data_IF_621591913171
#
_entry.id   IF_621591913171
#
_cell.length_a   1.000
_cell.length_b   1.000
_cell.length_c   1.000
_cell.angle_alpha   90.00
_cell.angle_beta   90.00
_cell.angle_gamma   90.00
#
_symmetry.space_group_name_H-M   'P 1'
#
loop_
_entity.id
_entity.type
_entity.pdbx_description
1 polymer ?
#
# COMPACT_ATOMS: atom_id res chain seq x y z
N UNK A 1 -32.33 1.09 4.42
CA UNK A 1 -31.50 1.31 4.99
C UNK A 1 -30.02 1.49 4.19
N UNK A 2 -29.18 3.11 4.77
CA UNK A 2 -28.09 2.56 4.04
C UNK A 2 -26.73 1.23 4.24
N UNK A 3 -26.37 0.42 2.97
CA UNK A 3 -25.76 -0.22 3.30
C UNK A 3 -24.20 0.17 4.37
N UNK A 4 -24.32 -0.09 5.37
CA UNK A 4 -23.17 0.32 6.27
C UNK A 4 -21.59 -0.93 5.46
N UNK A 5 -20.94 -0.12 5.04
CA UNK A 5 -20.21 -0.89 4.84
C UNK A 5 -18.72 -1.24 5.81
N UNK A 6 -18.64 -2.57 5.80
CA UNK A 6 -17.45 -3.31 7.17
C UNK A 6 -16.04 -2.83 6.14
N UNK A 7 -15.05 -2.30 7.05
CA UNK A 7 -13.28 -2.39 6.78
C UNK A 7 -12.25 -3.26 7.09
N UNK A 8 -12.16 -3.62 6.56
CA UNK A 8 -10.24 -4.24 7.18
C UNK A 8 -9.22 -3.84 6.81
N UNK A 9 -8.62 -3.31 7.64
CA UNK A 9 -7.08 -2.68 7.58
C UNK A 9 -5.99 -3.46 7.23
N UNK A 10 -5.38 -3.49 6.74
CA UNK A 10 -4.01 -4.67 6.22
C UNK A 10 -2.75 -3.28 6.83
N UNK A 11 -2.26 -3.89 7.16
CA UNK A 11 -0.95 -3.21 7.32
C UNK A 11 0.77 -3.95 7.41
N UNK A 12 1.21 -3.66 6.49
CA UNK A 12 2.22 -4.45 6.28
C UNK A 12 3.36 -4.26 6.75
N UNK A 13 3.76 -5.12 8.18
CA UNK A 13 5.18 -4.77 8.75
C UNK A 13 6.82 -5.69 8.65
N UNK A 14 7.99 -4.36 8.41
CA UNK A 14 9.04 -5.37 7.91
C UNK A 14 9.76 -4.73 9.55
N UNK A 15 10.16 -4.64 10.67
CA UNK A 15 10.87 -4.10 11.50
C UNK A 15 10.73 -2.73 11.65
N UNK A 16 9.31 -2.01 11.63
CA UNK A 16 8.96 -1.23 12.05
C UNK A 16 8.02 -1.33 13.59
N UNK A 17 8.68 -1.54 14.24
CA UNK A 17 8.07 -1.64 15.55
C UNK A 17 7.58 -0.20 16.33
N UNK A 18 7.92 0.29 16.20
CA UNK A 18 7.52 1.99 16.97
C UNK A 18 6.78 2.57 16.24
N UNK A 19 6.72 1.98 15.02
CA UNK A 19 5.33 2.97 14.43
C UNK A 19 4.30 1.97 14.52
N UNK A 20 4.10 0.82 14.39
CA UNK A 20 3.25 -0.13 14.63
C UNK A 20 2.44 0.19 15.80
N UNK A 21 3.02 0.17 16.78
CA UNK A 21 2.55 0.40 18.44
C UNK A 21 1.30 1.53 18.04
N UNK A 22 2.16 3.09 17.27
CA UNK A 22 1.45 4.00 17.91
C UNK A 22 0.11 4.21 16.74
N UNK A 23 0.28 3.24 15.66
CA UNK A 23 -0.43 3.30 14.60
C UNK A 23 -1.26 2.27 14.96
N UNK A 24 -1.62 1.08 15.44
CA UNK A 24 -2.50 0.33 16.17
C UNK A 24 -3.15 1.11 17.13
N UNK A 25 -2.67 1.99 18.13
CA UNK A 25 -3.46 2.61 19.09
C UNK A 25 -4.10 3.90 18.54
N UNK A 26 -3.89 3.99 17.65
CA UNK A 26 -5.16 5.23 16.91
C UNK A 26 -6.00 4.03 16.06
N UNK A 27 -5.79 3.42 15.17
CA UNK A 27 -6.64 2.17 14.67
C UNK A 27 -7.81 1.78 15.53
N UNK A 28 -7.42 1.02 16.32
CA UNK A 28 -8.07 1.11 17.92
C UNK A 28 -8.75 1.62 18.07
N UNK A 29 -8.77 3.11 17.96
CA UNK A 29 -10.24 4.25 18.56
C UNK A 29 -10.97 4.36 17.56
N UNK A 30 -11.06 3.79 16.40
CA UNK A 30 -11.68 4.02 15.58
C UNK A 30 -13.10 3.66 15.23
N UNK A 31 -13.81 4.41 15.08
CA UNK A 31 -15.85 4.14 15.67
C UNK A 31 -16.94 4.33 14.01
N UNK A 32 -17.00 2.49 13.85
CA UNK A 32 -16.91 1.51 14.16
C UNK A 32 -15.76 1.06 13.84
N UNK A 33 -15.42 0.03 14.92
CA UNK A 33 -14.13 -0.66 15.01
C UNK A 33 -13.98 -1.42 13.55
N UNK A 34 -13.01 -0.93 13.05
CA UNK A 34 -12.79 -1.92 11.70
C UNK A 34 -11.64 -2.94 11.98
N UNK A 35 -11.65 -4.32 11.52
CA UNK A 35 -11.00 -5.34 11.39
C UNK A 35 -9.58 -4.93 11.18
N UNK A 36 -8.43 -4.97 12.04
CA UNK A 36 -7.12 -4.96 11.76
C UNK A 36 -6.37 -6.43 11.50
N UNK A 37 -5.45 -6.45 10.78
CA UNK A 37 -4.74 -7.42 10.10
C UNK A 37 -3.27 -6.77 9.74
N UNK A 38 -2.14 -7.15 10.94
CA UNK A 38 -0.94 -6.97 10.79
C UNK A 38 0.05 -8.17 9.85
N UNK A 39 0.21 -7.96 8.41
CA UNK A 39 1.06 -8.86 7.70
C UNK A 39 2.48 -8.42 7.99
N UNK A 40 3.26 -9.55 8.78
CA UNK A 40 4.37 -9.53 9.57
C UNK A 40 5.56 -10.32 8.54
N UNK A 41 6.41 -9.93 8.71
CA UNK A 41 7.75 -9.90 7.66
C UNK A 41 9.13 -9.49 8.12
N UNK A 42 8.87 -9.20 10.02
CA UNK A 42 10.59 -8.75 10.28
C UNK A 42 11.12 -9.65 10.89
N UNK A 43 12.10 -9.51 11.48
CA UNK A 43 12.94 -10.29 11.97
C UNK A 43 12.79 -10.90 13.18
N UNK A 44 12.78 -10.13 13.96
CA UNK A 44 11.85 -10.85 15.18
C UNK A 44 10.08 -10.17 15.41
N UNK A 45 9.63 -11.63 14.85
CA UNK A 45 8.06 -11.78 15.19
C UNK A 45 7.23 -11.52 16.60
N UNK A 46 8.84 -12.10 17.53
CA UNK A 46 8.16 -11.97 18.71
C UNK A 46 7.95 -10.59 19.44
N UNK A 47 8.43 -9.66 18.78
CA UNK A 47 8.44 -8.30 19.66
C UNK A 47 6.69 -7.56 18.98
N UNK A 48 6.58 -7.86 17.07
CA UNK A 48 5.33 -7.99 16.46
C UNK A 48 4.57 -8.33 17.40
N UNK A 49 4.34 -9.59 18.00
CA UNK A 49 3.61 -10.54 18.67
C UNK A 49 2.83 -9.81 19.73
N UNK A 50 4.01 -9.62 20.37
CA UNK A 50 3.71 -8.32 22.09
C UNK A 50 3.19 -7.64 21.44
N UNK A 51 3.46 -6.37 20.52
CA UNK A 51 2.46 -5.26 20.07
C UNK A 51 1.17 -5.80 19.66
N UNK A 52 0.83 -6.86 19.02
CA UNK A 52 -0.31 -7.25 18.53
C UNK A 52 -1.55 -7.71 20.04
N UNK A 53 -0.25 -8.15 20.79
CA UNK A 53 -1.51 -8.87 22.09
C UNK A 53 -2.93 -7.90 22.54
N UNK A 54 -2.25 -6.62 22.60
CA UNK A 54 -3.34 -5.79 23.80
C UNK A 54 -4.04 -5.39 22.84
N UNK A 55 -4.43 -6.09 21.74
CA UNK A 55 -5.71 -5.00 20.78
C UNK A 55 -6.01 -6.45 19.97
N UNK A 56 -7.54 -6.38 19.44
CA UNK A 56 -8.18 -7.51 18.48
C UNK A 56 -7.25 -7.82 17.20
N UNK A 57 -6.55 -7.99 17.24
CA UNK A 57 -5.43 -7.51 15.87
C UNK A 57 -5.11 -9.26 15.45
N UNK A 58 -5.52 -9.59 13.99
CA UNK A 58 -4.90 -10.59 12.96
C UNK A 58 -3.61 -10.32 13.35
N UNK A 59 -2.88 -10.86 13.57
CA UNK A 59 -1.25 -11.10 12.96
C UNK A 59 -0.94 -12.32 12.09
N UNK A 60 -0.52 -12.18 11.16
CA UNK A 60 -0.26 -13.50 10.39
C UNK A 60 1.45 -12.87 9.93
N UNK A 61 2.07 -13.70 9.94
CA UNK A 61 4.16 -14.34 9.53
C UNK A 61 3.89 -14.53 8.19
N UNK A 62 4.43 -13.73 7.39
CA UNK A 62 5.10 -14.11 6.08
C UNK A 62 5.95 -13.97 5.76
N UNK A 63 6.39 -15.04 5.18
CA UNK A 63 7.92 -15.31 4.41
C UNK A 63 7.24 -15.89 2.62
N UNK A 64 8.60 -15.59 2.16
CA UNK A 64 9.83 -14.45 2.21
C UNK A 64 9.53 -13.44 2.30
N UNK A 65 9.99 -12.26 2.50
CA UNK A 65 9.96 -10.85 3.26
C UNK A 65 9.34 -10.41 1.67
N UNK A 66 8.00 -10.25 0.95
CA UNK A 66 7.97 -9.23 -0.09
C UNK A 66 6.66 -8.29 0.66
N UNK A 67 6.55 -7.36 -0.04
CA UNK A 67 5.47 -6.14 0.24
C UNK A 67 4.30 -6.46 -0.23
N UNK A 68 4.43 -6.91 -1.78
CA UNK A 68 2.96 -7.32 -2.43
C UNK A 68 2.42 -8.78 -1.39
N UNK A 69 3.34 -9.81 -1.70
CA UNK A 69 2.77 -10.71 -0.60
C UNK A 69 2.06 -10.48 0.67
N UNK A 70 3.07 -10.01 1.50
CA UNK A 70 2.43 -9.03 2.62
C UNK A 70 0.79 -8.72 2.65
N UNK A 71 0.94 -7.68 1.93
CA UNK A 71 -0.77 -6.95 1.29
C UNK A 71 -1.62 -8.33 1.16
N UNK A 72 -1.37 -8.74 0.20
CA UNK A 72 -2.02 -9.98 -0.63
C UNK A 72 -2.82 -11.02 0.59
N UNK A 73 -1.42 -11.49 1.25
CA UNK A 73 -1.67 -12.27 2.19
C UNK A 73 -2.91 -12.40 3.50
N UNK A 74 -2.67 -10.42 3.74
CA UNK A 74 -3.51 -9.54 4.91
C UNK A 74 -4.52 -9.79 3.97
N UNK A 75 -5.27 -9.10 3.10
CA UNK A 75 -6.28 -9.59 2.21
C UNK A 75 -7.16 -10.59 2.10
N UNK A 76 -6.31 -11.37 2.06
CA UNK A 76 -7.09 -13.10 1.87
C UNK A 76 -7.43 -13.46 3.23
N UNK A 77 -7.11 -12.81 4.24
CA UNK A 77 -7.89 -12.90 6.23
C UNK A 77 -8.57 -11.80 6.02
N UNK A 78 -9.17 -11.08 5.12
CA UNK A 78 -9.76 -9.88 5.93
C UNK A 78 -11.33 -10.91 5.22
N UNK A 79 -12.30 -10.11 6.35
CA UNK A 79 -13.76 -10.60 5.64
C UNK A 79 -14.87 -9.65 5.74
N UNK A 80 -14.08 -8.20 5.75
CA UNK A 80 -14.62 -6.73 5.62
C UNK A 80 -15.05 -6.61 3.87
N UNK A 81 -16.22 -5.89 3.37
CA UNK A 81 -16.80 -5.50 2.18
C UNK A 81 -15.58 -4.88 1.67
N UNK A 82 -14.82 -3.69 2.26
CA UNK A 82 -13.76 -2.64 1.97
C UNK A 82 -12.32 -3.32 2.70
N UNK A 83 -11.36 -3.15 1.74
CA UNK A 83 -10.06 -3.53 2.08
C UNK A 83 -9.38 -2.10 1.73
N UNK A 84 -8.99 -1.69 2.93
CA UNK A 84 -8.03 -0.48 3.08
C UNK A 84 -6.11 -0.56 3.49
N UNK A 85 -5.22 -0.92 2.58
CA UNK A 85 -4.13 -1.11 2.80
C UNK A 85 -2.87 0.47 3.37
N UNK A 86 -3.00 0.14 4.97
CA UNK A 86 -2.40 1.08 5.56
C UNK A 86 -0.70 0.26 5.64
N UNK A 87 0.21 1.46 5.94
CA UNK A 87 1.21 1.76 6.52
C UNK A 87 1.54 2.28 7.47
N UNK A 88 1.86 1.60 8.29
CA UNK A 88 2.65 1.64 10.21
C UNK A 88 3.39 2.73 10.40
N UNK A 89 3.84 3.84 9.16
CA UNK A 89 4.11 4.93 9.57
C UNK A 89 3.49 5.79 8.81
N UNK A 90 2.30 5.72 8.59
CA UNK A 90 1.47 7.06 8.40
C UNK A 90 0.07 7.03 9.54
N UNK A 91 -0.22 8.64 9.15
CA UNK A 91 -1.52 8.89 10.29
C UNK A 91 -2.61 8.68 9.55
N UNK A 92 -3.73 7.91 10.59
CA UNK A 92 -5.03 7.52 10.29
C UNK A 92 -5.79 8.35 11.77
N UNK A 93 -6.88 9.25 11.20
CA UNK A 93 -7.86 9.38 11.86
C UNK A 93 -9.02 8.91 11.69
N UNK A 94 -10.48 9.32 12.46
CA UNK A 94 -11.68 9.12 12.76
C UNK A 94 -12.04 9.94 11.19
N UNK A 95 -11.50 11.05 11.13
CA UNK A 95 -12.04 12.13 9.99
C UNK A 95 -11.55 11.45 8.50
N UNK A 96 -10.55 10.46 8.21
CA UNK A 96 -10.28 9.58 7.33
C UNK A 96 -11.07 8.65 7.27
N UNK A 97 -11.22 7.59 8.39
CA UNK A 97 -12.24 6.78 8.32
C UNK A 97 -13.97 6.86 7.68
N UNK A 98 -14.45 7.80 8.27
CA UNK A 98 -15.56 8.57 8.05
C UNK A 98 -15.50 9.36 6.55
N UNK A 99 -14.71 9.83 5.97
CA UNK A 99 -14.75 9.82 4.44
C UNK A 99 -14.82 8.58 3.92
N UNK A 100 -14.01 8.04 4.23
CA UNK A 100 -14.06 5.97 3.41
C UNK A 100 -15.09 5.91 3.58
N UNK A 101 -16.18 5.54 4.46
CA UNK A 101 -17.40 5.09 4.47
C UNK A 101 -18.33 6.16 4.04
N UNK A 102 -17.95 7.36 3.95
CA UNK A 102 -19.04 7.96 3.37
C UNK A 102 -19.25 8.06 2.01
N UNK A 103 -17.83 7.98 1.50
CA UNK A 103 -17.33 8.38 -0.20
C UNK A 103 -18.29 6.54 -0.70
N UNK A 104 -18.40 5.47 -0.18
CA UNK A 104 -19.32 4.28 -0.38
C UNK A 104 -20.58 4.55 -0.30
N UNK A 105 -20.94 4.85 0.75
CA UNK A 105 -22.42 5.36 0.53
C UNK A 105 -23.33 6.51 -0.03
N UNK A 106 -22.24 7.40 -0.43
CA UNK A 106 -22.74 8.68 -1.17
C UNK A 106 -22.50 8.14 -2.96
N UNK A 107 -21.91 7.44 -3.39
CA UNK A 107 -21.44 6.98 -4.33
C UNK A 107 -21.46 4.95 -4.65
N UNK A 108 -22.23 4.48 -5.49
CA UNK A 108 -22.23 3.49 -5.00
C UNK A 108 -21.38 2.91 -6.67
N UNK A 109 -20.87 3.50 -7.68
CA UNK A 109 -20.12 3.22 -8.59
C UNK A 109 -18.86 3.01 -7.99
N UNK A 110 -18.31 3.81 -6.99
CA UNK A 110 -16.86 3.87 -6.43
C UNK A 110 -16.40 2.56 -5.92
N UNK A 111 -15.57 2.22 -6.82
CA UNK A 111 -15.20 0.62 -6.64
C UNK A 111 -13.73 1.31 -5.75
N UNK A 112 -12.80 1.70 -5.45
CA UNK A 112 -11.89 2.37 -4.29
C UNK A 112 -10.88 3.55 -5.06
N UNK A 113 -9.69 3.11 -4.46
CA UNK A 113 -9.44 4.98 -4.36
C UNK A 113 -7.95 4.97 -3.04
N UNK A 114 -7.98 6.18 -3.27
CA UNK A 114 -6.60 6.60 -1.66
C UNK A 114 -6.97 8.10 -1.46
N UNK A 115 -6.47 8.29 -0.33
CA UNK A 115 -5.87 9.61 0.43
C UNK A 115 -5.48 10.57 -0.42
N UNK A 116 -5.37 11.78 -0.41
CA UNK A 116 -4.60 12.91 -0.75
C UNK A 116 -3.17 12.86 0.05
N UNK A 117 -2.00 12.81 -0.54
CA UNK A 117 -0.78 13.01 0.13
C UNK A 117 -0.52 14.23 0.64
N UNK A 118 -0.07 14.77 1.99
CA UNK A 118 0.47 15.70 2.47
C UNK A 118 1.57 15.91 1.75
N UNK A 119 1.75 16.96 0.83
CA UNK A 119 3.27 17.68 0.61
C UNK A 119 3.25 18.60 1.24
N UNK A 120 4.19 18.43 2.17
CA UNK A 120 4.56 19.36 3.20
C UNK A 120 5.78 20.50 2.17
N UNK A 121 4.97 21.74 1.50
CA UNK A 121 5.11 22.53 0.89
C UNK A 121 5.95 23.40 1.56
N UNK A 122 7.36 23.43 1.66
CA UNK A 122 8.59 24.34 2.46
C UNK A 122 8.92 25.77 1.35
N UNK A 123 8.28 25.31 0.29
CA UNK A 123 8.61 26.35 -0.78
C UNK A 123 7.44 26.98 -1.45
N UNK A 124 7.54 28.50 -2.25
CA UNK A 124 6.62 28.63 -2.52
C UNK A 124 6.57 27.59 -4.44
N UNK A 125 7.67 27.26 -4.90
CA UNK A 125 7.52 26.63 -6.05
C UNK A 125 6.89 24.86 -5.67
N UNK A 126 7.34 24.53 -4.92
CA UNK A 126 6.58 23.48 -4.65
C UNK A 126 4.80 23.22 -4.41
N UNK A 127 4.36 24.49 -4.35
CA UNK A 127 2.99 24.96 -4.53
C UNK A 127 2.39 24.46 -5.73
N UNK A 128 3.11 25.10 -7.04
CA UNK A 128 2.11 24.67 -7.84
C UNK A 128 2.88 23.50 -8.48
N UNK A 129 3.71 22.62 -8.26
CA UNK A 129 3.92 21.03 -8.13
C UNK A 129 2.79 20.47 -7.45
N UNK A 130 2.80 20.98 -6.29
CA UNK A 130 1.86 20.09 -5.20
C UNK A 130 0.13 20.79 -6.31
N UNK A 131 -0.05 21.25 -6.68
CA UNK A 131 -1.49 21.43 -7.10
C UNK A 131 -1.36 20.47 -9.05
N UNK A 132 -0.64 20.62 -9.01
CA UNK A 132 -0.25 20.13 -10.28
C UNK A 132 -0.36 18.18 -10.17
N UNK A 133 -0.09 18.07 -8.89
CA UNK A 133 0.30 17.12 -8.71
C UNK A 133 -1.04 15.97 -7.86
N UNK A 134 -1.47 16.99 -7.36
CA UNK A 134 -3.08 16.92 -6.45
C UNK A 134 -4.18 16.63 -7.68
N UNK A 135 -4.27 17.12 -9.02
CA UNK A 135 -4.96 17.22 -10.60
C UNK A 135 -4.19 16.08 -10.92
N UNK A 136 -3.41 15.72 -11.36
CA UNK A 136 -2.65 14.81 -11.66
C UNK A 136 -2.85 13.18 -10.90
N UNK A 137 -2.78 13.48 -9.40
CA UNK A 137 -3.20 11.97 -8.67
C UNK A 137 -4.92 12.03 -8.74
N UNK A 138 -5.76 12.64 -8.99
CA UNK A 138 -7.15 12.67 -9.06
C UNK A 138 -7.97 12.26 -10.08
N UNK A 139 -7.22 12.33 -11.65
CA UNK A 139 -7.67 11.97 -12.52
C UNK A 139 -6.95 10.93 -13.55
N UNK A 140 -5.52 11.29 -12.99
CA UNK A 140 -4.84 9.91 -14.11
C UNK A 140 -3.91 9.33 -13.43
N UNK A 141 -3.21 9.94 -12.10
CA UNK A 141 -2.08 9.48 -11.59
C UNK A 141 -1.93 8.50 -10.48
N UNK A 142 -1.04 7.30 -10.31
CA UNK A 142 -0.63 6.68 -9.50
C UNK A 142 -1.58 6.19 -8.57
N UNK A 143 -2.20 5.72 -7.81
CA UNK A 143 -2.34 5.45 -6.42
C UNK A 143 -1.01 5.04 -5.62
N UNK A 144 -0.46 5.89 -5.41
CA UNK A 144 0.93 4.78 -4.20
C UNK A 144 0.59 4.62 -2.65
N UNK A 145 0.70 2.82 -2.42
CA UNK A 145 0.45 2.63 -1.08
C UNK A 145 0.96 3.91 0.23
N UNK A 146 1.88 4.69 0.30
CA UNK A 146 1.93 5.43 1.37
C UNK A 146 0.29 6.86 0.99
N UNK A 147 -0.63 5.96 0.34
CA UNK A 147 -1.26 7.05 0.27
C UNK A 147 -2.91 6.53 0.83
N UNK A 148 -2.41 5.24 1.22
CA UNK A 148 -3.51 4.08 2.47
C UNK A 148 -4.48 3.68 0.90
N UNK A 149 -4.53 3.20 -0.01
CA UNK A 149 -5.18 2.38 -0.76
C UNK A 149 -6.14 1.71 -0.25
N UNK A 150 -7.73 2.13 -0.67
CA UNK A 150 -8.53 1.11 -0.27
C UNK A 150 -9.18 0.79 -1.52
N UNK A 151 -9.68 0.03 -1.66
CA UNK A 151 -10.71 -1.06 -2.99
C UNK A 151 -11.97 -2.39 -2.20
N UNK A 152 -12.71 -2.05 -2.79
CA UNK A 152 -13.86 -3.37 -2.45
C UNK A 152 -13.11 -4.71 -2.81
N UNK A 153 -13.52 -5.60 -1.77
CA UNK A 153 -12.53 -6.78 -1.45
C UNK A 153 -12.89 -7.31 -3.12
N UNK A 154 -14.22 -7.43 -3.50
CA UNK A 154 -14.59 -8.44 -4.59
C UNK A 154 -13.67 -7.91 -5.79
N UNK A 155 -13.19 -6.88 -5.84
CA UNK A 155 -12.65 -6.34 -7.02
C UNK A 155 -11.11 -6.16 -6.54
N UNK A 156 -10.66 -6.19 -5.53
CA UNK A 156 -9.34 -6.64 -5.22
C UNK A 156 -8.88 -7.94 -5.72
N UNK A 157 -9.79 -8.72 -5.61
CA UNK A 157 -9.62 -10.19 -5.90
C UNK A 157 -10.19 -10.36 -7.44
N UNK A 158 -10.71 -9.82 -8.03
CA UNK A 158 -11.10 -10.15 -9.46
C UNK A 158 -9.91 -9.19 -10.22
N UNK A 159 -9.04 -8.19 -9.71
CA UNK A 159 -8.09 -8.04 -9.94
C UNK A 159 -6.68 -8.60 -10.16
N UNK A 160 -6.27 -9.37 -8.95
CA UNK A 160 -5.72 -10.42 -9.06
C UNK A 160 -4.76 -9.78 -7.69
N UNK A 161 -5.18 -8.88 -7.29
CA UNK A 161 -4.55 -8.44 -6.27
C UNK A 161 -3.42 -7.50 -6.29
N UNK A 162 -2.28 -7.58 -5.66
CA UNK A 162 -1.04 -7.05 -5.75
C UNK A 162 0.14 -7.92 -6.71
N UNK A 163 -0.20 -9.27 -6.81
CA UNK A 163 0.70 -10.31 -7.39
C UNK A 163 2.11 -10.80 -6.82
N UNK A 164 1.66 -10.20 -5.67
CA UNK A 164 3.36 -10.66 -4.68
C UNK A 164 4.13 -10.13 -5.33
N UNK A 165 4.09 -8.77 -6.12
CA UNK A 165 5.67 -8.12 -6.84
C UNK A 165 6.44 -7.57 -5.59
N UNK A 166 7.47 -7.64 -6.06
CA UNK A 166 8.77 -7.44 -5.03
C UNK A 166 8.76 -6.26 -5.25
N UNK A 167 8.80 -5.25 -6.54
CA UNK A 167 8.48 -3.41 -6.01
C UNK A 167 7.40 -3.46 -7.14
N UNK A 168 6.85 -2.09 -7.32
CA UNK A 168 5.47 -1.22 -8.07
C UNK A 168 4.42 -2.23 -7.91
N UNK A 169 4.22 -2.75 -6.89
CA UNK A 169 2.95 -3.46 -6.72
C UNK A 169 1.56 -2.52 -6.35
N UNK A 170 2.16 -1.36 -5.86
CA UNK A 170 1.12 -0.30 -5.47
C UNK A 170 1.02 0.20 -7.23
N UNK A 171 2.00 0.89 -7.88
CA UNK A 171 1.64 1.05 -9.25
C UNK A 171 0.95 0.30 -10.47
N UNK A 172 1.14 -1.09 -10.34
CA UNK A 172 0.86 -2.08 -11.13
C UNK A 172 -1.19 -2.21 -10.51
N UNK A 173 -1.65 -2.35 -9.46
CA UNK A 173 -2.16 -2.09 -9.02
C UNK A 173 -3.54 -0.98 -9.23
N UNK A 174 -2.90 0.38 -8.82
CA UNK A 174 -3.36 1.27 -9.57
C UNK A 174 -3.72 1.53 -10.71
N UNK A 175 -3.06 1.27 -11.64
CA UNK A 175 -3.28 0.90 -13.48
C UNK A 175 -4.12 0.09 -13.51
N UNK A 176 -4.44 -1.01 -13.00
CA UNK A 176 -6.15 -2.02 -13.18
C UNK A 176 -6.79 -1.69 -12.52
N UNK A 177 -6.77 -1.10 -11.68
CA UNK A 177 -7.71 -0.26 -10.50
C UNK A 177 -8.28 0.67 -11.71
N UNK A 178 -7.83 1.78 -12.14
CA UNK A 178 -8.36 2.74 -12.73
C UNK A 178 -9.25 2.13 -14.31
N UNK A 179 -8.67 1.35 -14.72
CA UNK A 179 -9.14 0.65 -16.03
C UNK A 179 -10.38 0.12 -15.50
N UNK A 180 -10.27 -0.46 -14.61
CA UNK A 180 -11.26 -0.93 -14.15
C UNK A 180 -12.74 -0.26 -14.25
N UNK A 181 -12.65 0.76 -13.45
CA UNK A 181 -13.50 1.42 -13.01
C UNK A 181 -13.44 2.92 -12.01
N UNK A 182 -14.21 3.33 -11.43
CA UNK A 182 -14.63 4.72 -10.79
C UNK A 182 -14.03 4.68 -9.76
N UNK A 183 -12.66 4.87 -9.38
CA UNK A 183 -11.65 5.70 -8.32
C UNK A 183 -11.50 7.05 -7.63
N UNK A 184 -12.18 7.14 -6.72
CA UNK A 184 -11.79 8.51 -6.24
C UNK A 184 -10.78 8.53 -4.94
N UNK A 185 -10.38 9.71 -5.30
CA UNK A 185 -9.42 10.35 -4.27
C UNK A 185 -9.62 11.11 -3.46
N UNK A 186 -9.58 10.85 -2.17
CA UNK A 186 -10.33 11.56 -0.66
C UNK A 186 -9.59 12.67 -0.32
N UNK A 187 -10.36 13.17 0.30
CA UNK A 187 -9.87 14.76 1.40
C UNK A 187 -10.18 14.27 2.42
N UNK A 188 -9.79 13.82 3.93
CA UNK A 188 -8.52 15.09 4.24
C UNK A 188 -7.18 14.06 3.80
N UNK A 189 -6.17 14.83 3.77
CA UNK A 189 -4.68 14.84 3.92
C UNK A 189 -3.86 13.49 4.21
N UNK A 190 -3.33 12.31 3.94
CA UNK A 190 -2.67 11.61 4.91
C UNK A 190 -1.07 12.13 4.95
N UNK A 191 -0.32 12.02 6.08
CA UNK A 191 0.87 12.20 6.45
C UNK A 191 1.48 11.18 6.63
N UNK A 192 2.74 11.15 6.11
CA UNK A 192 3.81 9.83 6.31
C UNK A 192 4.68 10.86 7.22
N UNK A 193 5.06 9.61 8.12
CA UNK A 193 5.62 10.03 9.69
C UNK A 193 7.16 10.79 9.17
N UNK A 194 7.58 11.42 9.86
CA UNK A 194 8.67 12.43 9.69
C UNK A 194 9.83 11.77 9.33
N UNK A 195 10.01 10.41 9.55
CA UNK A 195 11.35 9.81 9.62
C UNK A 195 11.89 9.44 7.95
N UNK A 196 11.22 10.39 7.13
CA UNK A 196 11.91 10.17 5.90
C UNK A 196 12.63 12.12 5.58
N UNK A 197 12.80 12.49 6.66
CA UNK A 197 13.39 13.91 6.74
C UNK A 197 14.32 14.28 7.34
N UNK A 198 15.69 13.05 6.90
CA UNK A 198 17.21 13.16 6.82
C UNK A 198 17.19 13.72 5.51
N UNK A 199 17.63 15.09 5.88
CA UNK A 199 17.85 16.19 4.89
C UNK A 199 18.54 15.89 3.73
N UNK A 200 19.95 14.99 3.84
CA UNK A 200 20.01 14.81 2.40
C UNK A 200 20.34 13.39 1.71
N UNK A 201 19.13 13.24 2.02
CA UNK A 201 19.34 11.67 1.12
C UNK A 201 17.93 12.28 -0.20
N UNK A 202 16.67 13.16 0.56
CA UNK A 202 15.50 13.12 -0.08
C UNK A 202 15.32 13.16 -1.26
N UNK A 203 15.79 13.91 -2.12
CA UNK A 203 15.97 14.37 -3.47
C UNK A 203 16.19 13.38 -4.36
N UNK A 204 17.70 12.83 -3.55
CA UNK A 204 18.12 11.70 -4.72
C UNK A 204 17.24 10.56 -4.30
N UNK A 205 16.73 10.37 -3.42
CA UNK A 205 15.97 9.22 -3.46
C UNK A 205 14.08 9.24 -4.14
N UNK A 206 13.61 10.64 -4.09
CA UNK A 206 12.58 10.84 -4.84
C UNK A 206 13.04 11.18 -6.58
N UNK A 207 14.08 11.20 -7.10
CA UNK A 207 14.68 10.88 -8.76
C UNK A 207 14.95 9.58 -8.93
N UNK A 208 15.29 8.95 -7.85
CA UNK A 208 15.74 7.18 -7.92
C UNK A 208 14.49 6.75 -7.93
N UNK A 209 13.43 6.81 -7.47
CA UNK A 209 12.18 6.79 -7.75
C UNK A 209 10.88 6.72 -8.57
N UNK A 210 11.30 8.07 -9.04
CA UNK A 210 10.43 8.40 -10.31
C UNK A 210 11.56 7.62 -11.68
N UNK A 211 13.03 7.55 -11.48
CA UNK A 211 13.32 6.50 -12.68
C UNK A 211 13.01 5.15 -12.59
N UNK A 212 13.20 4.50 -11.86
CA UNK A 212 12.18 3.38 -11.25
C UNK A 212 10.99 3.16 -11.84
N UNK A 213 9.84 4.13 -11.94
CA UNK A 213 8.61 4.26 -12.27
C UNK A 213 8.50 4.24 -13.97
N UNK A 214 9.65 5.29 -14.43
CA UNK A 214 9.47 5.04 -15.63
C UNK A 214 10.23 4.23 -16.37
N UNK A 215 11.25 3.41 -15.67
CA UNK A 215 11.73 2.38 -16.62
C UNK A 215 10.30 1.20 -16.65
N UNK A 216 10.33 1.01 -15.29
CA UNK A 216 8.98 0.34 -15.22
C UNK A 216 8.09 0.33 -16.26
N UNK A 217 7.23 1.55 -16.71
CA UNK A 217 6.36 2.12 -17.78
C UNK A 217 7.04 1.78 -19.00
N UNK A 218 8.21 1.70 -19.21
CA UNK A 218 9.26 0.99 -20.21
C UNK A 218 9.44 0.25 -20.33
N UNK A 219 8.63 -1.08 -19.97
CA UNK A 219 8.59 -2.51 -19.50
C UNK A 219 9.71 -3.46 -18.62
N UNK A 220 10.74 -2.51 -18.32
CA UNK A 220 11.12 -3.36 -17.28
C UNK A 220 10.67 -3.75 -16.13
N UNK A 221 10.96 -5.81 -16.17
CA UNK A 221 10.35 -6.20 -14.94
C UNK A 221 10.76 -5.65 -13.41
N UNK A 222 9.76 -5.88 -12.54
CA UNK A 222 9.53 -5.48 -11.26
C UNK A 222 10.63 -6.03 -10.34
N UNK A 223 11.25 -7.55 -11.07
CA UNK A 223 11.92 -8.10 -10.12
C UNK A 223 13.33 -7.55 -10.20
N UNK A 224 13.72 -7.18 -11.73
CA UNK A 224 15.23 -6.59 -11.97
C UNK A 224 15.09 -4.79 -11.45
N UNK A 225 14.08 -4.10 -11.25
CA UNK A 225 13.69 -2.95 -10.41
C UNK A 225 14.30 -3.23 -9.06
N UNK A 226 13.78 -4.24 -8.92
CA UNK A 226 14.16 -4.31 -7.00
C UNK A 226 15.19 -4.89 -6.74
N UNK A 227 16.31 -5.77 -7.44
CA UNK A 227 17.02 -5.85 -7.85
C UNK A 227 18.07 -4.32 -7.62
N UNK A 228 17.54 -3.34 -8.71
CA UNK A 228 18.48 -2.31 -8.81
C UNK A 228 18.11 -1.43 -7.61
N UNK A 229 17.14 -1.68 -6.96
CA UNK A 229 16.72 -0.93 -5.49
C UNK A 229 17.21 -1.15 -5.08
N UNK A 230 17.39 -2.37 -4.34
CA UNK A 230 17.52 -3.19 -3.27
C UNK A 230 19.23 -3.91 -2.96
N UNK A 231 19.89 -3.24 -4.47
CA UNK A 231 21.29 -4.00 -4.62
C UNK A 231 21.49 -5.40 -4.35
N UNK A 232 22.80 -5.77 -4.40
CA UNK A 232 23.19 -7.28 -4.44
C UNK A 232 22.97 -7.87 -2.91
N UNK A 233 22.30 -7.27 -2.27
CA UNK A 233 22.08 -7.83 -0.49
C UNK A 233 21.12 -8.32 -0.84
N UNK A 234 20.20 -8.02 -1.53
CA UNK A 234 18.88 -8.52 -1.50
C UNK A 234 19.20 -9.98 -1.96
N UNK A 235 19.81 -10.18 -2.89
CA UNK A 235 20.16 -11.43 -3.89
C UNK A 235 20.76 -13.07 -2.43
N UNK A 236 21.77 -12.16 -1.34
CA UNK A 236 22.24 -13.05 -0.49
C UNK A 236 21.19 -13.15 0.66
N UNK A 237 20.19 -12.48 0.83
CA UNK A 237 19.41 -12.56 2.05
C UNK A 237 17.82 -13.74 1.61
N UNK A 238 17.18 -13.27 -0.46
CA UNK A 238 16.85 -14.12 -1.15
C UNK A 238 17.03 -15.47 -1.54
N UNK A 239 18.39 -16.33 -0.86
CA UNK A 239 18.46 -17.60 -1.43
C UNK A 239 17.87 -18.69 -1.24
N UNK A 240 16.15 -18.43 -2.04
CA UNK A 240 15.10 -19.51 -1.75
C UNK A 240 14.53 -19.32 -3.00
N UNK A 241 14.87 -20.02 -3.94
CA UNK A 241 13.98 -20.33 -5.33
C UNK A 241 13.39 -19.60 -5.91
N UNK A 242 13.91 -18.44 -6.92
CA UNK A 242 13.21 -18.49 -8.01
C UNK A 242 14.15 -18.89 -9.35
N UNK A 243 13.01 -20.55 -9.24
CA UNK A 243 13.05 -20.76 -10.18
C UNK A 243 12.44 -20.44 -11.67
N UNK A 244 13.19 -20.27 -12.35
CA UNK A 244 13.02 -19.93 -13.89
C UNK A 244 11.88 -20.86 -14.52
N UNK A 245 10.53 -21.09 -14.15
CA UNK A 245 9.96 -22.62 -15.20
C UNK A 245 9.83 -21.46 -16.84
N UNK A 246 10.80 -21.77 -17.46
CA UNK A 246 10.85 -21.14 -18.97
C UNK A 246 9.79 -22.11 -19.41
N UNK A 247 8.44 -21.90 -19.31
CA UNK A 247 7.45 -22.30 -20.48
C UNK A 247 8.01 -22.40 -21.55
N UNK A 248 8.50 -23.67 -21.91
CA UNK A 248 8.99 -24.28 -23.08
C UNK A 248 7.62 -24.15 -24.39
N UNK A 249 7.64 -23.54 -25.07
CA UNK A 249 6.15 -23.77 -26.32
C UNK A 249 6.55 -24.81 -26.97
N UNK A 250 5.98 -26.38 -26.64
CA UNK A 250 5.71 -27.30 -27.44
C UNK A 250 5.48 -26.54 -28.97
N UNK A 251 6.27 -26.58 -29.94
CA UNK A 251 5.31 -26.46 -31.70
C UNK A 251 4.61 -28.01 -31.61
N UNK A 252 3.28 -27.57 -31.68
CA UNK A 252 2.65 -28.87 -32.42
C UNK A 252 2.75 -28.94 -34.16
N UNK A 253 3.47 -29.80 -34.22
CA UNK A 253 3.10 -30.05 -36.53
C UNK A 253 2.23 -30.49 -36.48
#
# INVERSE_FOLDING_TARGET
>A
MPKTHSVSIVIPCRDDYKYLSSTLLDLSNLSPLPEIIVSDASKDHGVVKEICKDHQIKLLQVEPPSRGQQLDKGAEKANSDILLFHHADTDFSQNHYDSLIQSFNTDSTIIGGAFLKDINDLYPMFRLFSWFHKIYTMHIGTLYGDQSVFVLRSIFFELGGFEGLPLMEDVNFSSKLRDYGNVRVLAPKIKSSKRKFSREGTLLRKLKNMWLIILYRLGVSPYKLAEMYYGDQSASSRGGQFSSNSVELEKIE
#
